data_IF_455948257250
#
_entry.id   IF_455948257250
#
_cell.length_a   1.000
_cell.length_b   1.000
_cell.length_c   1.000
_cell.angle_alpha   90.00
_cell.angle_beta   90.00
_cell.angle_gamma   90.00
#
_symmetry.space_group_name_H-M   'P 1'
#
loop_
_entity.id
_entity.type
_entity.pdbx_description
1 polymer ?
#
# COMPACT_ATOMS: atom_id res chain seq x y z
N UNK A 1 7.18 25.69 4.70
CA UNK A 1 7.28 25.26 3.33
C UNK A 1 7.20 23.86 3.83
N UNK A 2 6.62 23.09 3.08
CA UNK A 2 6.59 21.11 3.09
C UNK A 2 8.08 20.66 2.22
N UNK A 3 8.92 20.61 2.49
CA UNK A 3 9.73 19.30 1.75
C UNK A 3 9.11 18.38 0.50
N UNK A 4 9.75 18.54 -0.33
CA UNK A 4 9.45 17.31 -1.26
C UNK A 4 9.88 16.13 -0.95
N UNK A 5 11.26 15.68 -0.28
CA UNK A 5 12.40 15.01 0.51
C UNK A 5 11.13 14.12 1.27
N UNK A 6 10.68 14.75 2.66
CA UNK A 6 9.74 14.88 3.56
C UNK A 6 8.75 13.96 2.86
N UNK A 7 7.95 14.63 2.05
CA UNK A 7 6.60 14.21 1.08
C UNK A 7 7.20 12.31 0.68
N UNK A 8 8.15 12.15 -0.20
CA UNK A 8 8.42 11.67 -0.75
C UNK A 8 8.84 10.22 0.41
N UNK A 9 10.22 10.45 1.18
CA UNK A 9 10.11 9.30 2.20
C UNK A 9 9.00 9.00 3.21
N UNK A 10 7.65 10.01 3.25
CA UNK A 10 6.72 9.36 4.16
C UNK A 10 5.56 8.76 3.15
N UNK A 11 5.48 9.18 1.99
CA UNK A 11 4.92 8.35 1.04
C UNK A 11 5.40 6.61 0.65
N UNK A 12 6.46 6.80 0.81
CA UNK A 12 7.47 5.41 0.86
C UNK A 12 7.04 4.67 1.82
N UNK A 13 7.23 4.83 3.37
CA UNK A 13 6.52 4.74 4.38
C UNK A 13 5.48 3.91 4.53
N UNK A 14 4.43 4.62 3.89
CA UNK A 14 2.84 5.16 3.58
C UNK A 14 2.42 3.64 3.11
N UNK A 15 3.37 3.33 1.74
CA UNK A 15 3.28 2.39 0.38
C UNK A 15 3.79 1.39 1.07
N UNK A 16 4.69 0.87 2.12
CA UNK A 16 5.16 -0.22 2.78
C UNK A 16 4.15 -0.96 3.76
N UNK A 17 3.48 0.08 4.57
CA UNK A 17 2.49 -0.05 5.60
C UNK A 17 1.01 -0.30 4.97
N UNK A 18 1.00 0.69 3.86
CA UNK A 18 -0.65 0.07 3.17
C UNK A 18 -0.60 -1.43 2.23
N UNK A 19 0.64 -1.99 2.11
CA UNK A 19 0.81 -3.51 1.58
C UNK A 19 0.97 -4.56 2.38
N UNK A 20 1.93 -4.42 3.66
CA UNK A 20 2.22 -4.98 4.58
C UNK A 20 1.28 -5.52 5.85
N UNK A 21 0.86 -4.04 6.33
CA UNK A 21 0.01 -4.08 7.81
C UNK A 21 -1.35 -4.14 7.19
N UNK A 22 -1.87 -4.30 8.18
CA UNK A 22 -3.66 -4.22 8.41
C UNK A 22 -3.64 -2.89 9.67
N UNK A 23 -4.79 -2.76 9.71
CA UNK A 23 -5.02 -1.57 11.27
C UNK A 23 -5.15 -2.45 12.52
N UNK A 24 -4.77 -1.99 13.19
CA UNK A 24 -5.17 -2.73 14.69
C UNK A 24 -6.13 -3.16 14.83
N UNK A 25 -7.03 -2.18 14.94
CA UNK A 25 -8.44 -2.33 15.39
C UNK A 25 -9.24 -3.60 14.28
N UNK A 26 -8.40 -3.76 13.06
CA UNK A 26 -8.96 -4.84 12.29
C UNK A 26 -8.33 -6.32 12.80
N UNK A 27 -6.76 -5.81 13.21
CA UNK A 27 -6.20 -7.21 14.05
C UNK A 27 -6.65 -7.74 15.05
N UNK A 28 -7.06 -7.07 15.67
CA UNK A 28 -7.60 -7.44 17.52
C UNK A 28 -9.33 -8.27 16.83
N UNK A 29 -9.95 -7.58 15.91
CA UNK A 29 -11.11 -7.92 15.95
C UNK A 29 -11.29 -9.37 14.96
N UNK A 30 -9.99 -9.74 14.19
CA UNK A 30 -9.96 -10.95 13.90
C UNK A 30 -9.44 -11.83 14.22
N UNK A 31 -7.85 -11.32 15.79
CA UNK A 31 -7.69 -12.27 16.60
C UNK A 31 -9.27 -12.58 18.07
N UNK A 32 -10.26 -11.68 18.14
CA UNK A 32 -11.17 -12.27 18.77
C UNK A 32 -11.74 -13.32 17.84
N UNK A 33 -12.08 -12.77 16.58
CA UNK A 33 -13.13 -13.75 15.85
C UNK A 33 -12.34 -15.50 15.78
N UNK A 34 -11.18 -15.34 15.32
CA UNK A 34 -10.46 -16.61 15.82
C UNK A 34 -10.61 -17.40 16.74
N UNK A 35 -10.71 -17.14 17.95
CA UNK A 35 -10.63 -17.51 19.38
C UNK A 35 -12.21 -17.99 19.49
N UNK A 36 -13.30 -16.99 19.15
CA UNK A 36 -14.22 -17.39 19.65
C UNK A 36 -14.90 -18.25 18.66
N UNK A 37 -14.27 -18.71 17.12
CA UNK A 37 -15.13 -19.27 16.19
C UNK A 37 -14.72 -20.79 16.36
N UNK A 38 -16.15 -21.71 16.42
CA UNK A 38 -16.28 -23.06 16.63
C UNK A 38 -16.13 -23.68 15.44
N UNK A 39 -16.62 -23.34 14.17
CA UNK A 39 -16.73 -23.96 12.94
C UNK A 39 -15.11 -24.82 12.63
N UNK A 40 -14.62 -25.53 12.30
CA UNK A 40 -13.92 -26.18 12.07
C UNK A 40 -12.60 -25.53 10.48
N UNK A 41 -13.36 -25.07 9.50
CA UNK A 41 -13.29 -24.66 8.11
C UNK A 41 -12.98 -23.07 8.50
N UNK A 42 -14.03 -22.54 9.49
CA UNK A 42 -13.83 -20.96 9.26
C UNK A 42 -12.55 -20.91 10.61
N UNK A 43 -12.58 -21.54 11.42
CA UNK A 43 -11.38 -21.30 12.29
C UNK A 43 -10.15 -21.71 11.80
N UNK A 44 -10.07 -22.73 10.93
CA UNK A 44 -8.68 -22.56 9.79
C UNK A 44 -8.56 -21.44 8.92
N UNK A 45 -9.39 -20.72 8.21
CA UNK A 45 -9.49 -20.07 7.61
C UNK A 45 -8.75 -18.81 8.85
N UNK A 46 -9.00 -18.64 9.98
CA UNK A 46 -9.04 -17.16 10.30
C UNK A 46 -7.93 -17.49 11.13
N UNK A 47 -7.20 -18.32 11.38
CA UNK A 47 -5.59 -18.86 11.71
C UNK A 47 -4.48 -18.55 10.72
N UNK A 48 -5.16 -19.29 9.58
CA UNK A 48 -4.17 -18.48 8.41
C UNK A 48 -4.02 -17.31 8.17
N UNK A 49 -5.37 -16.64 7.90
CA UNK A 49 -4.62 -15.25 7.84
C UNK A 49 -4.60 -14.55 9.27
N UNK A 50 -4.08 -14.94 10.28
CA UNK A 50 -3.10 -14.21 11.40
C UNK A 50 -1.96 -14.99 11.16
N UNK A 51 -1.49 -16.00 10.73
CA UNK A 51 -0.50 -17.06 9.85
C UNK A 51 0.59 -16.12 8.85
N UNK A 52 -0.50 -15.47 7.92
CA UNK A 52 -0.12 -14.55 7.06
C UNK A 52 0.28 -13.75 7.44
N UNK A 53 -0.58 -12.80 8.08
CA UNK A 53 -0.41 -11.18 8.46
C UNK A 53 1.28 -11.36 9.03
N UNK A 54 1.90 -12.37 9.87
CA UNK A 54 3.09 -12.79 10.86
C UNK A 54 4.01 -12.54 9.92
N UNK A 55 3.95 -13.61 8.92
CA UNK A 55 4.99 -14.18 7.75
C UNK A 55 5.08 -12.82 6.90
N UNK A 56 4.25 -11.82 6.19
CA UNK A 56 4.19 -10.87 5.49
C UNK A 56 4.99 -9.57 6.41
N UNK A 57 4.66 -9.49 7.72
CA UNK A 57 5.19 -8.29 8.51
C UNK A 57 6.88 -9.08 8.30
N UNK A 58 7.24 -10.14 8.95
CA UNK A 58 8.85 -10.89 9.03
C UNK A 58 9.66 -10.56 7.66
N UNK A 59 8.51 -11.15 6.58
CA UNK A 59 9.48 -11.59 5.54
C UNK A 59 9.69 -9.87 5.29
N UNK A 60 9.08 -8.50 5.55
CA UNK A 60 8.82 -7.70 4.86
C UNK A 60 8.16 -7.52 2.87
N UNK A 61 7.18 -8.21 2.90
CA UNK A 61 6.28 -8.54 1.75
C UNK A 61 4.98 -8.17 1.56
N UNK A 62 4.70 -8.36 0.39
CA UNK A 62 2.98 -8.01 0.66
C UNK A 62 2.09 -9.09 0.87
N UNK A 63 1.31 -8.52 1.67
CA UNK A 63 -0.03 -9.57 2.43
C UNK A 63 -0.68 -10.13 1.75
N UNK A 64 -1.00 -9.93 0.07
CA UNK A 64 -1.64 -10.53 -0.60
C UNK A 64 -0.96 -10.54 -1.72
N UNK A 65 -1.05 -11.42 -2.88
CA UNK A 65 -0.49 -11.77 -4.37
C UNK A 65 -1.28 -11.13 -5.04
N UNK A 66 -2.60 -10.24 -5.01
CA UNK A 66 -2.77 -8.99 -5.38
C UNK A 66 -2.60 -7.80 -4.76
N UNK A 67 -1.87 -6.77 -4.93
CA UNK A 67 -1.44 -6.12 -4.27
C UNK A 67 -2.41 -4.51 -4.19
N UNK A 68 -3.57 -4.57 -5.01
CA UNK A 68 -4.58 -3.92 -6.02
C UNK A 68 -3.49 -2.44 -6.76
N UNK A 69 -4.50 -1.65 -6.70
CA UNK A 69 -4.31 -0.24 -7.42
C UNK A 69 -3.75 0.97 -6.81
N UNK A 70 -2.76 1.16 -6.54
CA UNK A 70 -2.01 2.16 -5.54
C UNK A 70 -2.95 3.53 -6.13
N UNK A 71 -3.23 4.02 -4.58
CA UNK A 71 -4.14 5.73 -5.01
C UNK A 71 -3.89 6.60 -3.79
N UNK A 72 -3.88 7.83 -4.18
CA UNK A 72 -3.21 8.95 -3.58
C UNK A 72 -4.66 9.67 -3.43
N UNK A 73 -4.57 9.93 -1.85
CA UNK A 73 -6.12 11.06 -1.39
C UNK A 73 -5.24 12.35 -0.84
N UNK A 74 -4.96 13.53 -1.34
CA UNK A 74 -4.36 14.81 -0.43
C UNK A 74 -5.39 15.20 -0.54
N UNK A 75 -5.40 15.91 0.89
CA UNK A 75 -5.83 16.88 0.96
C UNK A 75 -5.28 18.24 1.92
N UNK A 76 -5.19 18.90 1.40
CA UNK A 76 -4.68 20.70 1.53
C UNK A 76 -5.39 21.34 2.19
N UNK A 77 -4.55 22.08 2.90
CA UNK A 77 -5.28 23.50 3.69
C UNK A 77 -4.94 24.89 2.39
N UNK A 78 -5.56 25.55 2.60
CA UNK A 78 -5.30 26.81 1.82
C UNK A 78 -3.76 27.50 1.96
N UNK A 79 -3.30 27.41 3.28
CA UNK A 79 -2.03 28.10 3.28
C UNK A 79 -1.05 26.84 3.62
N UNK A 80 -1.56 25.77 2.56
CA UNK A 80 -0.19 25.03 2.72
C UNK A 80 0.81 24.98 1.52
N UNK A 81 2.11 25.27 1.92
CA UNK A 81 3.10 25.50 0.67
C UNK A 81 4.26 24.32 0.31
N UNK A 82 3.86 23.82 -0.67
CA UNK A 82 4.75 22.48 -0.79
C UNK A 82 5.86 23.21 -2.02
N UNK A 83 6.75 22.33 -1.68
CA UNK A 83 8.05 22.66 -2.39
C UNK A 83 7.41 22.12 -3.77
N UNK A 84 8.03 23.25 -4.95
CA UNK A 84 8.12 22.96 -6.09
C UNK A 84 6.24 22.58 -6.36
N UNK A 85 5.28 23.11 -5.56
CA UNK A 85 3.73 22.86 -5.63
C UNK A 85 3.54 21.75 -5.73
N UNK A 86 2.16 21.48 -6.24
CA UNK A 86 1.31 20.59 -6.35
C UNK A 86 1.86 19.20 -7.56
N UNK A 87 2.52 19.79 -8.54
CA UNK A 87 3.19 18.65 -9.93
C UNK A 87 4.47 18.64 -9.07
N UNK A 88 4.78 18.87 -8.38
CA UNK A 88 6.26 18.21 -8.07
C UNK A 88 5.66 17.29 -6.82
N UNK A 89 4.64 17.59 -5.71
CA UNK A 89 3.58 16.72 -5.33
C UNK A 89 3.56 15.57 -5.83
N UNK A 90 2.70 15.13 -6.62
CA UNK A 90 2.68 14.22 -7.35
C UNK A 90 3.56 13.71 -8.25
N UNK A 91 4.46 14.17 -8.68
CA UNK A 91 6.08 13.14 -9.08
C UNK A 91 6.81 12.90 -7.74
N UNK A 92 6.52 13.36 -6.54
CA UNK A 92 6.92 12.62 -5.40
C UNK A 92 6.39 11.42 -5.06
N UNK A 93 4.56 11.33 -4.48
CA UNK A 93 3.78 10.22 -4.62
C UNK A 93 4.01 9.25 -5.91
N UNK A 94 4.42 9.36 -6.79
CA UNK A 94 4.26 8.72 -8.21
C UNK A 94 5.60 7.84 -8.24
N UNK A 95 6.47 9.09 -7.73
CA UNK A 95 8.05 8.13 -7.70
C UNK A 95 8.36 6.95 -6.18
N UNK A 96 7.45 7.47 -5.38
CA UNK A 96 7.13 6.62 -4.40
C UNK A 96 6.21 5.13 -4.28
N UNK A 97 5.20 5.63 -5.54
CA UNK A 97 4.60 4.06 -5.69
C UNK A 97 5.39 3.53 -6.39
N UNK A 98 6.54 3.37 -7.17
CA UNK A 98 7.06 3.30 -8.12
C UNK A 98 7.81 2.63 -7.64
N UNK A 99 9.10 3.12 -6.67
CA UNK A 99 9.80 2.87 -5.80
C UNK A 99 9.42 1.19 -4.99
N UNK A 100 8.06 1.67 -4.26
CA UNK A 100 7.86 0.62 -3.50
C UNK A 100 7.57 -0.48 -4.41
N UNK A 101 6.74 -0.91 -5.89
CA UNK A 101 7.02 -2.19 -6.22
C UNK A 101 7.75 -2.59 -6.54
N UNK A 102 8.88 -1.79 -6.37
CA UNK A 102 9.76 -2.94 -6.66
C UNK A 102 10.82 -3.38 -5.25
N UNK A 103 10.51 -2.55 -4.39
CA UNK A 103 11.11 -3.02 -2.63
C UNK A 103 10.34 -3.90 -1.78
N UNK A 104 9.00 -3.40 -1.96
CA UNK A 104 7.67 -4.65 -1.45
C UNK A 104 7.27 -5.70 -2.09
N UNK A 105 8.25 -5.89 -3.19
CA UNK A 105 7.65 -6.40 -4.39
C UNK A 105 6.12 -6.69 -4.73
N UNK A 106 5.57 -5.08 -4.96
CA UNK A 106 4.37 -5.40 -5.50
C UNK A 106 4.13 -5.81 -6.74
N UNK A 107 2.55 -6.57 -6.89
CA UNK A 107 2.12 -6.84 -8.12
C UNK A 107 1.91 -5.80 -8.89
N UNK A 108 2.42 -5.73 -10.39
CA UNK A 108 2.30 -4.77 -10.95
C UNK A 108 0.91 -4.80 -11.53
N UNK A 109 0.04 -3.94 -11.05
CA UNK A 109 -1.08 -4.09 -11.52
C UNK A 109 -1.93 -2.96 -12.50
N UNK A 110 -0.87 -1.89 -12.84
CA UNK A 110 -1.05 -1.10 -14.10
C UNK A 110 -0.42 -1.28 -15.13
N UNK A 111 -1.15 -1.30 -16.47
CA UNK A 111 -0.73 -1.84 -17.50
C UNK A 111 -1.55 -0.82 -18.53
N UNK A 112 -1.12 -0.38 -20.01
CA UNK A 112 -1.36 0.43 -20.85
C UNK A 112 -2.81 -0.12 -21.35
N UNK A 113 -3.70 0.43 -21.11
CA UNK A 113 -5.77 0.07 -21.39
C UNK A 113 -5.56 -0.61 -22.57
N UNK A 114 -4.78 -0.14 -23.83
CA UNK A 114 -5.45 -0.60 -24.80
C UNK A 114 -4.04 -1.96 -25.25
N UNK A 115 -2.76 -1.53 -24.75
CA UNK A 115 -1.52 -2.56 -25.48
C UNK A 115 -0.95 -3.00 -24.23
N UNK A 116 -2.09 -3.24 -22.96
CA UNK A 116 -1.16 -3.98 -21.76
C UNK A 116 0.12 -4.25 -21.61
N UNK A 117 0.88 -2.96 -22.13
CA UNK A 117 2.58 -2.61 -21.79
C UNK A 117 1.94 -2.12 -20.72
N UNK A 118 3.33 -3.35 -19.60
CA UNK A 118 3.80 -3.28 -18.37
C UNK A 118 5.13 -2.87 -17.92
N UNK A 119 4.81 -1.25 -17.01
CA UNK A 119 6.17 -0.92 -16.40
C UNK A 119 6.82 -1.37 -15.61
N UNK A 120 6.24 -2.44 -14.85
CA UNK A 120 6.29 -2.59 -13.97
C UNK A 120 6.97 -1.77 -12.46
N UNK A 121 5.90 -0.67 -12.67
CA UNK A 121 6.06 0.26 -11.07
C UNK A 121 4.68 0.56 -11.15
N UNK A 122 3.51 0.18 -11.06
CA UNK A 122 2.24 0.25 -10.79
C UNK A 122 1.64 1.72 -11.17
N UNK A 123 2.19 2.90 -12.22
CA UNK A 123 2.09 4.30 -12.32
C UNK A 123 1.72 4.15 -13.70
N UNK A 124 0.36 5.15 -14.15
CA UNK A 124 -0.52 4.83 -15.16
C UNK A 124 -0.63 6.63 -15.63
N UNK A 125 -1.53 6.62 -16.75
CA UNK A 125 -2.05 7.63 -17.17
C UNK A 125 -3.22 8.43 -16.48
N UNK A 126 -3.23 9.01 -15.29
CA UNK A 126 -4.74 9.35 -14.30
C UNK A 126 -4.23 8.47 -13.31
N UNK A 127 -2.88 7.61 -13.26
CA UNK A 127 -3.00 6.75 -12.32
C UNK A 127 -1.42 6.74 -11.33
N UNK A 128 -0.97 6.59 -10.32
CA UNK A 128 -1.67 6.40 -9.08
C UNK A 128 -2.48 7.70 -8.55
#
# INVERSE_FOLDING_TARGET
MISIDLIQNTAEILMDKAAIEIPEDYLTGLEAAAETEDGDLSSFVLQAMLENYKAAKEDRRAMCGDTGCPRWYVKMGNEARIEGGPVALESALRRATAKATYDVPLRPNRVHPLWRTDHNNNVGIGAP
#
